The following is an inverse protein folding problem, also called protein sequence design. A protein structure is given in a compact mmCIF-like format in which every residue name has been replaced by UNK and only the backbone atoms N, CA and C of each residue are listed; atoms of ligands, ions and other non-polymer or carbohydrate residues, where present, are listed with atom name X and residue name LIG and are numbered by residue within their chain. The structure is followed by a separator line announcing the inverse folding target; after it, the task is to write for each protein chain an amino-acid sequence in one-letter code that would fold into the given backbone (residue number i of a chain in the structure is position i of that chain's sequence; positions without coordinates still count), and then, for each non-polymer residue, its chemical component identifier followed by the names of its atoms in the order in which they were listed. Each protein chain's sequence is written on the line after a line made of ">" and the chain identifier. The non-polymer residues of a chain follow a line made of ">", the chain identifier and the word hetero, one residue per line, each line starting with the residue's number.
data_IF_738330141944
#
_entry.id   IF_738330141944
#
_cell.length_a   1.000
_cell.length_b   1.000
_cell.length_c   1.000
_cell.angle_alpha   90.00
_cell.angle_beta   90.00
_cell.angle_gamma   90.00
#
_symmetry.space_group_name_H-M   'P 1'
#
loop_
_entity.id
_entity.type
_entity.pdbx_description
1 polymer ?
#
# COMPACT_ATOMS: atom_id res chain seq x y z
N UNK A 1 4.82 -12.15 21.58
CA UNK A 1 4.55 -11.65 19.92
C UNK A 1 3.23 -10.92 20.18
N UNK A 2 3.93 -9.85 20.17
CA UNK A 2 2.47 -8.06 19.87
C UNK A 2 2.63 -8.32 18.53
N UNK A 3 1.90 -8.03 17.63
CA UNK A 3 1.46 -7.18 16.31
C UNK A 3 1.43 -5.81 16.23
N UNK A 4 1.99 -5.47 15.71
CA UNK A 4 1.92 -3.48 15.82
C UNK A 4 1.69 -3.72 14.19
N UNK A 5 0.97 -2.58 14.20
CA UNK A 5 0.46 -1.71 12.98
C UNK A 5 1.23 -0.52 12.46
N UNK A 6 1.93 -0.95 11.28
CA UNK A 6 2.58 0.58 11.03
C UNK A 6 1.65 1.49 9.86
N UNK A 7 1.71 2.82 9.74
CA UNK A 7 1.07 3.47 8.77
C UNK A 7 1.97 4.32 8.08
N UNK A 8 1.33 4.49 6.94
CA UNK A 8 2.27 5.82 6.31
C UNK A 8 1.16 6.25 4.80
N UNK A 9 1.38 7.70 4.84
CA UNK A 9 0.74 8.27 3.74
C UNK A 9 1.51 8.85 3.12
N UNK A 10 1.28 8.67 1.64
CA UNK A 10 2.38 8.97 0.06
C UNK A 10 1.20 10.01 -0.56
N UNK A 11 1.81 11.47 -1.13
CA UNK A 11 1.51 12.46 -1.68
C UNK A 11 1.67 12.60 -3.12
N UNK A 12 2.49 11.26 -3.45
CA UNK A 12 3.15 11.51 -5.05
C UNK A 12 3.60 9.75 -5.03
N UNK A 13 3.82 9.69 -6.51
CA UNK A 13 4.14 8.14 -6.57
C UNK A 13 5.02 7.08 -5.64
N UNK A 14 4.97 6.08 -5.68
CA UNK A 14 5.87 5.73 -4.63
C UNK A 14 6.03 4.13 -4.96
N UNK A 15 7.49 3.65 -4.32
CA UNK A 15 7.48 2.32 -3.97
C UNK A 15 7.72 2.09 -2.47
N UNK A 16 7.06 0.62 -2.22
CA UNK A 16 7.40 -0.12 -1.06
C UNK A 16 8.56 -1.47 -1.43
N UNK A 17 9.77 -1.01 -0.78
CA UNK A 17 10.01 -2.23 -0.68
C UNK A 17 10.49 -2.60 0.98
N UNK A 18 9.68 -4.13 0.65
CA UNK A 18 9.65 -4.49 1.55
C UNK A 18 10.90 -4.93 2.56
N UNK A 19 11.79 -4.96 1.84
CA UNK A 19 13.90 -5.56 2.92
C UNK A 19 14.00 -4.02 3.57
N UNK A 20 13.45 -2.81 3.40
CA UNK A 20 13.88 -1.47 3.29
C UNK A 20 12.85 -1.16 4.64
N UNK A 21 11.74 -1.82 4.95
CA UNK A 21 10.60 -1.82 6.30
C UNK A 21 11.65 -2.36 7.82
N UNK A 22 12.78 -1.60 7.82
CA UNK A 22 13.85 -2.02 8.44
C UNK A 22 13.95 -2.32 9.90
N UNK A 23 12.65 -2.41 10.71
CA UNK A 23 12.52 -2.86 11.84
C UNK A 23 11.61 -4.11 12.18
N UNK A 24 11.62 -5.01 10.97
CA UNK A 24 10.58 -5.57 11.39
C UNK A 24 10.79 -7.20 10.75
N UNK A 25 10.73 -8.58 10.95
CA UNK A 25 11.23 -9.47 10.95
C UNK A 25 10.05 -10.04 9.34
N UNK A 26 9.79 -9.25 9.26
CA UNK A 26 8.64 -9.01 7.78
C UNK A 26 7.01 -8.65 8.19
N UNK A 27 6.60 -8.37 6.86
CA UNK A 27 5.00 -8.41 6.91
C UNK A 27 4.14 -9.13 6.88
N UNK A 28 3.14 -9.02 7.28
CA UNK A 28 2.12 -10.26 7.18
C UNK A 28 0.96 -9.79 6.59
N UNK A 29 0.65 -8.92 6.67
CA UNK A 29 -0.37 -8.06 6.11
C UNK A 29 0.11 -6.62 4.99
N UNK A 30 -0.47 -6.43 3.82
CA UNK A 30 -0.24 -5.37 3.68
C UNK A 30 -1.45 -4.60 3.01
N UNK A 31 -1.88 -3.14 3.48
CA UNK A 31 -3.12 -2.80 2.56
C UNK A 31 -2.79 -1.43 1.85
N UNK A 32 -3.26 -0.93 0.68
CA UNK A 32 -3.49 0.43 0.32
C UNK A 32 -4.75 0.82 0.16
N UNK A 33 -4.71 2.58 0.97
CA UNK A 33 -6.12 2.71 0.66
C UNK A 33 -5.53 4.46 -0.02
N UNK A 34 -6.88 4.54 -1.00
CA UNK A 34 -6.92 5.46 -1.74
C UNK A 34 -7.70 6.72 -0.70
N UNK A 35 -7.38 8.08 -0.11
CA UNK A 35 -7.81 8.87 0.60
C UNK A 35 -9.72 9.07 -0.73
N UNK A 36 -10.14 9.80 0.30
CA UNK A 36 -11.22 10.57 0.19
C UNK A 36 -10.98 11.20 -0.70
N UNK A 37 -11.83 11.45 -1.96
CA UNK A 37 -11.67 12.77 -3.01
C UNK A 37 -9.76 12.56 -3.73
N UNK A 38 -8.95 11.54 -3.73
CA UNK A 38 -7.93 11.48 -3.98
C UNK A 38 -8.39 10.73 -5.55
N UNK A 39 -6.95 11.23 -6.24
CA UNK A 39 -6.68 10.49 -7.55
C UNK A 39 -6.49 8.95 -7.34
N UNK A 40 -6.97 8.47 -8.22
CA UNK A 40 -7.06 7.05 -8.26
C UNK A 40 -5.31 5.78 -8.32
N UNK A 41 -5.17 5.06 -7.40
CA UNK A 41 -3.52 4.27 -7.88
C UNK A 41 -3.74 3.71 -8.51
N UNK A 42 -2.54 2.97 -9.76
CA UNK A 42 -2.49 1.88 -10.72
C UNK A 42 -1.54 1.15 -9.95
N UNK A 43 -1.59 -0.12 -9.67
CA UNK A 43 -0.73 -0.93 -9.25
C UNK A 43 0.26 -1.12 -10.59
N UNK A 44 1.64 -1.00 -10.13
CA UNK A 44 2.32 -1.66 -11.64
C UNK A 44 2.89 -2.96 -11.76
N UNK A 45 2.33 -4.14 -11.27
CA UNK A 45 2.85 -5.42 -11.43
C UNK A 45 2.10 -6.12 -12.52
N UNK A 46 1.83 -5.39 -13.46
CA UNK A 46 1.46 -6.00 -15.09
C UNK A 46 -0.25 -6.32 -14.94
N UNK A 47 -1.09 -6.39 -13.68
CA UNK A 47 -2.09 -6.56 -13.64
C UNK A 47 -2.71 -5.44 -14.58
N UNK A 48 -2.42 -4.09 -13.96
CA UNK A 48 -3.35 -3.29 -14.53
C UNK A 48 -4.68 -3.14 -13.54
N UNK A 49 -4.29 -3.29 -12.36
CA UNK A 49 -5.20 -3.07 -11.35
C UNK A 49 -5.23 -1.51 -10.64
N UNK A 50 -6.69 -0.77 -10.55
CA UNK A 50 -6.71 0.46 -9.99
C UNK A 50 -7.37 0.45 -8.47
N UNK A 51 -6.92 0.88 -8.05
CA UNK A 51 -7.24 1.52 -6.29
C UNK A 51 -8.62 2.75 -6.69
N UNK A 52 -9.16 2.70 -5.65
CA UNK A 52 -10.29 3.66 -5.94
C UNK A 52 -10.55 4.02 -4.35
N UNK A 53 -11.34 5.69 -4.20
CA UNK A 53 -11.75 5.56 -2.86
C UNK A 53 -12.76 4.96 -2.20
N UNK A 54 -13.32 4.58 -3.00
CA UNK A 54 -14.71 3.54 -2.19
C UNK A 54 -15.03 2.29 -2.64
N UNK A 55 -13.42 1.06 -3.50
CA UNK A 55 -13.27 0.02 -3.82
C UNK A 55 -12.26 -0.58 -2.50
N UNK A 56 -11.79 -1.82 -2.71
CA UNK A 56 -11.59 -2.45 -1.40
C UNK A 56 -10.20 -1.96 -2.09
N UNK A 57 -9.49 -2.19 -0.81
CA UNK A 57 -8.20 -1.64 -0.59
C UNK A 57 -7.43 -3.04 -1.62
N UNK A 58 -6.25 -2.50 -1.83
CA UNK A 58 -4.93 -3.26 -2.58
C UNK A 58 -4.66 -3.99 -1.19
N UNK A 59 -4.66 -5.07 -1.12
CA UNK A 59 -4.27 -6.20 -0.10
C UNK A 59 -3.42 -7.32 -0.33
N UNK A 60 -2.59 -7.63 0.49
CA UNK A 60 -1.77 -8.32 0.42
C UNK A 60 -1.40 -9.41 2.01
N UNK A 61 -1.77 -10.71 1.89
CA UNK A 61 -1.35 -11.02 2.96
C UNK A 61 -1.29 -12.72 3.10
N UNK A 62 -0.30 -13.13 4.38
CA UNK A 62 0.59 -13.96 3.93
C UNK A 62 0.33 -14.73 5.49
N UNK A 63 0.06 -16.58 5.44
CA UNK A 63 0.09 -16.94 6.76
C UNK A 63 1.99 -16.79 7.10
N UNK A 64 2.64 -16.52 6.37
CA UNK A 64 4.19 -16.28 6.61
C UNK A 64 4.52 -15.19 6.31
N UNK A 65 5.70 -14.62 7.12
CA UNK A 65 6.04 -13.43 6.96
C UNK A 65 6.93 -12.96 5.30
N UNK A 66 6.47 -12.09 4.34
CA UNK A 66 6.64 -11.68 3.67
C UNK A 66 8.30 -10.79 3.91
N UNK A 67 9.48 -11.22 3.62
CA UNK A 67 10.77 -10.53 4.25
C UNK A 67 11.12 -9.55 2.88
N UNK A 68 11.01 -9.88 1.40
CA UNK A 68 10.93 -9.57 0.34
C UNK A 68 9.95 -9.12 -0.74
N UNK A 69 10.47 -8.06 -1.71
CA UNK A 69 8.90 -7.61 -2.51
C UNK A 69 9.62 -6.00 -2.80
N UNK A 70 8.87 -5.86 -4.16
CA UNK A 70 8.95 -4.21 -4.42
C UNK A 70 7.43 -3.69 -5.08
N UNK A 71 6.44 -3.41 -4.37
CA UNK A 71 5.81 -2.77 -4.54
C UNK A 71 5.69 -1.28 -5.34
N UNK A 72 4.91 -1.38 -6.41
CA UNK A 72 5.06 0.07 -7.22
C UNK A 72 3.67 0.69 -7.23
N UNK A 73 3.67 1.92 -7.09
CA UNK A 73 1.86 2.39 -7.61
C UNK A 73 1.92 4.12 -7.46
N UNK A 74 1.25 4.42 -8.79
CA UNK A 74 1.25 5.38 -9.76
C UNK A 74 0.25 6.13 -9.57
N UNK A 75 0.13 7.33 -9.49
CA UNK A 75 -1.62 8.23 -8.92
C UNK A 75 -2.06 8.61 -10.77
N UNK A 76 -2.66 8.05 -11.25
CA UNK A 76 -3.32 7.82 -12.16
C UNK A 76 -4.81 8.21 -12.51
N UNK A 77 -4.51 9.13 -13.62
CA UNK A 77 -6.11 9.90 -14.20
C UNK A 77 -6.67 8.60 -14.99
N UNK A 78 -8.48 8.28 -14.21
CA UNK A 78 -8.98 7.55 -14.26
C UNK A 78 -10.46 8.11 -15.05
N UNK A 79 -11.02 7.37 -16.61
CA UNK A 79 -12.32 8.06 -16.61
C UNK A 79 -12.87 7.66 -15.73
N UNK A 80 -14.00 9.13 -15.20
CA UNK A 80 -14.63 9.32 -14.27
C UNK A 80 -14.29 9.43 -12.91
N UNK A 81 -12.77 10.08 -12.99
CA UNK A 81 -12.02 10.74 -11.47
C UNK A 81 -11.48 11.96 -11.86
N UNK A 82 -11.99 12.63 -11.75
CA UNK A 82 -11.35 14.16 -12.17
C UNK A 82 -10.90 14.88 -10.68
N UNK A 83 -9.50 14.32 -9.94
CA UNK A 83 -8.87 14.32 -8.91
C UNK A 83 -7.48 15.03 -9.01
N UNK A 84 -7.12 16.02 -8.64
CA UNK A 84 -5.78 16.25 -8.48
C UNK A 84 -5.07 16.27 -7.14
N UNK A 85 -5.98 16.20 -5.96
CA UNK A 85 -5.48 15.83 -4.58
C UNK A 85 -5.05 14.51 -4.96
N UNK A 86 -3.32 14.13 -4.81
CA UNK A 86 -2.90 12.97 -4.33
C UNK A 86 -3.10 12.58 -2.85
N UNK A 87 -3.12 11.28 -2.54
CA UNK A 87 -3.20 11.02 -1.23
C UNK A 87 -3.51 9.31 -1.33
N UNK A 88 -2.47 8.52 -0.47
CA UNK A 88 -3.19 7.30 -0.21
C UNK A 88 -1.88 6.48 1.02
N UNK A 89 -2.48 5.71 1.94
CA UNK A 89 -2.34 5.34 3.05
C UNK A 89 -2.18 3.89 2.90
N UNK A 90 -0.63 3.70 3.36
CA UNK A 90 -0.17 2.15 3.53
C UNK A 90 -0.23 1.60 4.86
N UNK A 91 -1.30 0.86 5.32
CA UNK A 91 -0.85 -0.05 6.70
C UNK A 91 -0.39 -1.12 6.36
N UNK A 92 0.45 -1.70 7.30
CA UNK A 92 1.56 -2.90 7.21
C UNK A 92 1.07 -3.51 8.48
N UNK A 93 0.89 -5.01 8.86
CA UNK A 93 0.52 -5.68 9.83
C UNK A 93 2.01 -6.42 10.16
N UNK A 94 3.26 -6.04 11.02
CA UNK A 94 4.25 -6.81 11.56
C UNK A 94 4.31 -7.26 12.91
N UNK A 95 5.11 -8.14 13.39
CA UNK A 95 5.43 -8.84 14.31
C UNK A 95 6.57 -8.13 14.90
N UNK A 96 6.73 -7.17 16.30
CA UNK A 96 7.83 -7.08 17.03
C UNK A 96 7.98 -8.20 17.86
N UNK A 97 9.58 -8.01 17.49
CA UNK A 97 10.32 -8.84 18.68
C UNK A 97 11.05 -8.18 19.80
N UNK A 98 9.65 -8.07 20.96
CA UNK A 98 10.18 -7.24 22.29
C UNK A 98 10.20 -8.55 23.24
#
# INVERSE_FOLDING_TARGET
>A
MKATYGTKTYKEDFEINIKELSDCKGIYSLEVFVSKNSMPLLVKDGSNQIIKEMFNPFKIESPVPIVNGILRFEFTDVDGVNSEVKSATVRYLFHNDE
#
